data_IF_392986679810
#
_entry.id   IF_392986679810
#
_cell.length_a   1.000
_cell.length_b   1.000
_cell.length_c   1.000
_cell.angle_alpha   90.00
_cell.angle_beta   90.00
_cell.angle_gamma   90.00
#
_symmetry.space_group_name_H-M   'P 1'
#
loop_
_entity.id
_entity.type
_entity.pdbx_description
1 polymer ?
#
# COMPACT_ATOMS: atom_id res chain seq x y z
N UNK A 1 13.26 34.19 16.49
CA UNK A 1 12.61 33.74 15.28
C UNK A 1 12.83 32.72 14.63
N UNK A 2 13.89 32.85 13.93
CA UNK A 2 15.09 31.96 13.30
C UNK A 2 15.57 30.36 14.17
N UNK A 3 16.00 30.66 14.86
CA UNK A 3 16.59 29.64 16.29
C UNK A 3 15.60 28.55 16.62
N UNK A 4 14.13 29.10 16.85
CA UNK A 4 12.73 27.84 17.56
C UNK A 4 12.88 27.51 15.85
N UNK A 5 12.76 27.82 14.85
CA UNK A 5 12.57 26.80 13.82
C UNK A 5 13.75 26.24 13.43
N UNK A 6 15.20 26.28 13.36
CA UNK A 6 15.96 25.37 12.88
C UNK A 6 16.04 24.30 14.13
N UNK A 7 15.85 24.37 15.62
CA UNK A 7 15.42 23.77 16.43
C UNK A 7 14.56 22.47 16.64
N UNK A 8 13.50 22.97 15.81
CA UNK A 8 12.15 22.28 15.68
C UNK A 8 12.78 21.27 14.59
N UNK A 9 12.95 21.95 13.71
CA UNK A 9 13.33 21.14 12.26
C UNK A 9 14.61 20.17 12.73
N UNK A 10 15.65 20.50 13.91
CA UNK A 10 16.45 19.55 13.76
C UNK A 10 15.95 18.38 14.25
N UNK A 11 14.84 18.94 15.58
CA UNK A 11 13.78 17.66 16.51
C UNK A 11 13.25 16.87 15.85
N UNK A 12 12.36 17.07 14.73
CA UNK A 12 11.69 16.26 13.98
C UNK A 12 12.54 14.86 13.22
N UNK A 13 13.65 15.78 12.72
CA UNK A 13 14.55 15.24 11.88
C UNK A 13 15.19 13.75 12.39
N UNK A 14 15.33 14.14 13.41
CA UNK A 14 16.43 12.99 14.98
C UNK A 14 15.07 12.45 15.26
N UNK A 15 13.62 12.70 15.64
CA UNK A 15 12.72 11.93 15.80
C UNK A 15 12.52 10.96 14.44
N UNK A 16 12.02 11.96 13.39
CA UNK A 16 11.83 10.71 12.35
C UNK A 16 13.03 9.75 11.96
N UNK A 17 14.46 9.60 12.34
CA UNK A 17 15.66 9.07 12.02
C UNK A 17 15.46 8.11 13.17
N UNK A 18 14.97 7.99 14.39
CA UNK A 18 14.94 7.59 15.24
C UNK A 18 13.92 6.27 15.50
N UNK A 19 12.68 6.58 14.16
CA UNK A 19 11.75 6.27 14.14
C UNK A 19 11.83 5.26 12.84
N UNK A 20 12.20 5.35 11.83
CA UNK A 20 12.53 5.10 10.53
C UNK A 20 13.73 4.05 10.99
N UNK A 21 15.11 4.11 11.40
CA UNK A 21 15.94 3.67 11.83
C UNK A 21 16.48 3.06 10.35
N UNK A 22 16.88 3.81 9.28
CA UNK A 22 17.56 3.98 7.83
C UNK A 22 18.91 3.34 8.17
N UNK A 23 19.10 2.48 6.87
CA UNK A 23 20.54 1.22 7.15
C UNK A 23 21.63 2.54 7.00
N UNK A 24 21.02 3.93 6.30
CA UNK A 24 21.75 5.27 6.09
C UNK A 24 21.30 6.56 6.90
N UNK A 25 21.59 6.85 7.65
CA UNK A 25 21.18 7.55 8.33
C UNK A 25 21.44 8.74 7.69
N UNK A 26 22.64 8.84 7.00
CA UNK A 26 23.26 10.30 6.87
C UNK A 26 22.46 10.88 5.60
N UNK A 27 22.28 9.42 4.68
CA UNK A 27 21.34 9.91 3.33
C UNK A 27 19.98 10.16 3.69
N UNK A 28 19.45 9.67 4.99
CA UNK A 28 18.06 9.98 5.45
C UNK A 28 18.07 11.47 6.19
N UNK A 29 19.10 11.41 6.20
CA UNK A 29 18.89 13.16 7.34
C UNK A 29 18.80 13.99 6.20
N UNK A 30 19.99 14.00 4.94
CA UNK A 30 20.56 14.90 4.25
C UNK A 30 18.73 15.20 3.35
N UNK A 31 18.24 13.82 3.01
CA UNK A 31 16.77 13.77 2.15
C UNK A 31 15.86 14.58 3.08
N UNK A 32 15.50 14.08 4.58
CA UNK A 32 14.74 15.00 5.10
C UNK A 32 14.81 16.21 5.15
N UNK A 33 16.26 16.92 5.07
CA UNK A 33 16.28 18.19 5.55
C UNK A 33 16.03 19.01 4.16
N UNK A 34 15.93 18.39 2.91
CA UNK A 34 15.69 18.33 1.34
C UNK A 34 14.23 18.97 1.29
N UNK A 35 13.50 17.35 1.82
CA UNK A 35 12.05 17.60 2.02
C UNK A 35 11.24 18.91 2.35
N UNK A 36 12.14 19.23 3.91
CA UNK A 36 11.59 20.04 3.92
C UNK A 36 12.04 21.72 3.68
N UNK A 37 12.62 21.71 2.40
CA UNK A 37 12.49 22.75 1.15
C UNK A 37 11.37 22.51 0.08
N UNK A 38 11.30 21.46 0.11
CA UNK A 38 10.40 21.20 -1.16
C UNK A 38 9.01 21.96 -1.22
N UNK A 39 9.03 22.38 -2.48
CA UNK A 39 7.70 23.14 -3.04
C UNK A 39 6.48 21.98 -3.63
N UNK A 40 6.94 21.03 -3.87
CA UNK A 40 5.56 20.08 -4.22
C UNK A 40 5.31 19.44 -3.17
N UNK A 41 3.99 20.00 -2.55
CA UNK A 41 3.15 19.28 -1.73
C UNK A 41 2.98 18.26 -1.68
N UNK A 42 2.29 17.80 -2.81
CA UNK A 42 2.20 16.08 -2.78
C UNK A 42 3.13 15.31 -2.88
N UNK A 43 5.16 15.38 -3.03
CA UNK A 43 6.27 15.10 -2.93
C UNK A 43 6.38 15.19 -1.41
N UNK A 44 6.44 16.17 -1.03
CA UNK A 44 6.60 15.72 0.60
C UNK A 44 5.74 15.34 1.48
N UNK A 45 3.98 15.09 1.07
CA UNK A 45 2.84 14.04 1.74
C UNK A 45 3.51 12.47 1.53
N UNK A 46 3.96 12.39 0.17
CA UNK A 46 4.32 11.38 -0.15
C UNK A 46 5.76 10.71 0.71
N UNK A 47 6.43 11.24 1.15
CA UNK A 47 7.26 11.66 1.70
C UNK A 47 7.35 11.03 3.20
N UNK A 48 6.07 11.67 3.97
CA UNK A 48 6.02 11.57 5.05
C UNK A 48 5.27 10.20 5.42
N UNK A 49 4.69 9.87 4.21
CA UNK A 49 3.93 8.67 3.82
C UNK A 49 4.57 7.19 3.98
N UNK A 50 5.33 7.28 2.96
CA UNK A 50 6.56 6.16 2.28
C UNK A 50 6.75 4.96 3.57
N UNK A 51 7.22 4.27 2.86
CA UNK A 51 7.38 3.40 4.08
C UNK A 51 6.92 3.16 5.48
N UNK A 52 5.98 3.68 5.33
CA UNK A 52 4.74 3.63 6.77
C UNK A 52 3.97 1.51 6.15
N UNK A 53 4.07 1.56 7.65
CA UNK A 53 2.38 -0.01 7.82
C UNK A 53 1.10 0.52 8.66
N UNK A 54 0.74 -0.06 8.48
CA UNK A 54 -0.75 0.42 9.29
C UNK A 54 -0.48 -0.20 10.39
N UNK A 55 0.43 -0.74 11.59
CA UNK A 55 0.92 -0.51 12.64
C UNK A 55 1.73 0.33 13.21
N UNK A 56 2.62 1.39 12.60
CA UNK A 56 3.31 2.40 12.45
C UNK A 56 2.77 3.27 14.25
N UNK A 57 3.16 2.94 14.64
CA UNK A 57 2.90 4.37 15.93
C UNK A 57 2.33 5.56 15.67
N UNK A 58 3.53 6.31 14.74
CA UNK A 58 3.18 7.51 14.60
C UNK A 58 2.57 7.66 12.99
N UNK A 59 1.45 6.68 12.85
CA UNK A 59 0.22 6.35 11.25
C UNK A 59 -0.65 7.55 11.51
N UNK A 60 -1.41 8.03 12.62
CA UNK A 60 -2.13 8.95 12.42
C UNK A 60 -1.66 10.60 12.43
N UNK A 61 -0.76 10.52 13.60
CA UNK A 61 0.17 11.99 13.03
C UNK A 61 0.40 12.43 11.68
N UNK A 62 1.19 11.03 11.31
CA UNK A 62 1.73 11.22 9.63
C UNK A 62 0.38 11.74 8.82
N UNK A 63 -0.63 10.66 8.81
CA UNK A 63 -1.82 11.49 7.91
C UNK A 63 -2.42 12.42 8.07
N UNK A 64 -1.94 13.01 9.50
CA UNK A 64 -2.66 14.20 9.59
C UNK A 64 -1.55 15.50 9.19
N UNK A 65 -0.27 14.91 9.37
CA UNK A 65 0.28 15.98 8.53
C UNK A 65 0.69 15.98 6.91
N UNK A 66 0.40 14.76 6.57
CA UNK A 66 0.57 14.58 5.00
C UNK A 66 -1.03 15.51 4.36
N UNK A 67 -1.89 15.47 5.27
CA UNK A 67 -3.40 15.89 4.77
C UNK A 67 -3.13 17.14 5.05
N UNK A 68 -2.73 18.32 6.07
CA UNK A 68 -2.31 19.70 6.26
C UNK A 68 -1.70 19.76 5.44
N UNK A 69 -0.64 19.26 4.69
CA UNK A 69 0.65 19.64 3.70
C UNK A 69 -0.25 19.59 2.79
N UNK A 70 -0.86 18.85 2.39
CA UNK A 70 -1.44 18.71 1.16
C UNK A 70 -2.46 19.90 0.64
N UNK A 71 -3.47 20.22 1.37
CA UNK A 71 -4.34 21.24 1.63
C UNK A 71 -4.08 22.81 1.68
N UNK A 72 -2.41 22.94 1.63
CA UNK A 72 -1.56 24.01 1.74
C UNK A 72 -2.04 24.43 0.10
N UNK A 73 -2.22 23.58 -0.96
CA UNK A 73 -2.19 23.81 -2.32
C UNK A 73 -3.44 25.16 -2.70
N UNK A 74 -4.57 25.04 -1.61
CA UNK A 74 -5.46 25.66 -1.45
C UNK A 74 -6.19 26.53 -0.42
N UNK A 75 -5.76 27.38 0.16
CA UNK A 75 -6.72 27.46 1.47
C UNK A 75 -7.78 27.80 1.39
N UNK A 76 -8.43 28.63 0.63
CA UNK A 76 -10.01 27.90 0.51
C UNK A 76 -10.50 26.89 -0.19
N UNK A 77 -9.76 26.13 -1.13
CA UNK A 77 -10.70 24.80 -1.28
C UNK A 77 -9.76 23.49 -0.84
N UNK A 78 -9.11 23.62 0.08
CA UNK A 78 -8.63 22.04 0.27
C UNK A 78 -8.31 21.36 -0.59
N UNK A 79 -8.58 19.65 -0.07
CA UNK A 79 -7.93 18.88 -1.16
C UNK A 79 -8.59 18.53 -2.36
N UNK A 80 -8.44 18.61 -3.45
CA UNK A 80 -9.06 18.15 -4.64
C UNK A 80 -8.87 17.32 -5.23
N UNK A 81 -9.53 16.01 -5.84
CA UNK A 81 -9.63 14.90 -6.04
C UNK A 81 -8.30 14.41 -7.12
N UNK A 82 -7.82 15.70 -8.49
CA UNK A 82 -6.61 15.68 -8.84
C UNK A 82 -5.51 15.38 -8.52
N UNK A 83 -5.77 16.16 -7.02
CA UNK A 83 -4.38 16.29 -5.96
C UNK A 83 -4.32 15.41 -5.78
N UNK A 84 -5.55 14.62 -5.09
CA UNK A 84 -5.63 13.11 -4.35
C UNK A 84 -4.89 11.95 -5.03
N UNK A 85 -5.58 12.15 -6.25
CA UNK A 85 -5.72 11.31 -7.19
C UNK A 85 -3.46 10.61 -7.44
N UNK A 86 -3.05 11.89 -7.60
CA UNK A 86 -1.57 12.29 -7.96
C UNK A 86 -0.45 11.92 -6.71
N UNK A 87 -1.16 12.30 -5.68
CA UNK A 87 -0.68 11.15 -4.12
C UNK A 87 -0.93 9.54 -4.21
N UNK A 88 -1.81 9.42 -4.69
CA UNK A 88 -2.20 7.82 -5.15
C UNK A 88 -1.12 7.00 -5.53
N UNK A 89 -1.59 7.52 -6.70
CA UNK A 89 -0.01 7.18 -7.90
C UNK A 89 1.14 7.06 -7.50
N UNK A 90 1.64 7.99 -7.11
CA UNK A 90 2.91 8.23 -6.24
C UNK A 90 3.08 7.02 -5.05
N UNK A 91 2.16 7.28 -4.11
CA UNK A 91 2.16 5.79 -3.21
C UNK A 91 2.09 4.58 -3.88
N UNK A 92 1.76 4.11 -4.89
CA UNK A 92 2.15 2.81 -5.60
C UNK A 92 2.82 2.65 -6.70
N UNK A 93 3.74 3.48 -6.60
CA UNK A 93 4.30 3.76 -7.89
C UNK A 93 5.07 2.30 -8.30
N UNK A 94 5.55 1.81 -7.53
CA UNK A 94 6.08 0.34 -7.82
C UNK A 94 5.65 -0.60 -7.96
N UNK A 95 3.82 -0.84 -7.88
CA UNK A 95 3.53 -1.28 -9.05
C UNK A 95 3.21 -1.99 -10.20
N UNK A 96 3.32 -2.62 -10.74
CA UNK A 96 2.93 -2.44 -12.10
C UNK A 96 1.54 -1.83 -12.85
N UNK A 97 1.73 -1.27 -13.83
CA UNK A 97 0.69 -0.12 -14.61
C UNK A 97 -0.79 -0.99 -14.66
N UNK A 98 -0.52 -2.04 -15.28
CA UNK A 98 -2.23 -2.77 -15.49
C UNK A 98 -2.82 -2.66 -13.78
N UNK A 99 -1.99 -3.13 -12.58
CA UNK A 99 -3.10 -3.12 -11.20
C UNK A 99 -3.02 -1.95 -10.67
N UNK A 100 -1.93 -0.80 -10.89
CA UNK A 100 -2.29 0.48 -10.76
C UNK A 100 -3.39 1.03 -11.49
N UNK A 101 -3.63 1.08 -12.74
CA UNK A 101 -4.70 1.30 -13.03
C UNK A 101 -6.13 0.61 -12.40
N UNK A 102 -6.31 -0.04 -12.15
CA UNK A 102 -7.37 -0.71 -11.59
C UNK A 102 -7.72 -0.41 -9.92
N UNK A 103 -6.54 -0.10 -9.43
CA UNK A 103 -6.72 0.37 -8.01
C UNK A 103 -7.00 1.77 -8.03
N UNK A 104 -6.31 2.48 -9.17
CA UNK A 104 -6.77 4.05 -9.39
C UNK A 104 -8.39 3.89 -9.76
N UNK A 105 -8.80 3.49 -10.49
CA UNK A 105 -10.78 3.47 -10.62
C UNK A 105 -11.29 3.51 -9.92
N UNK A 106 -10.50 2.28 -8.99
CA UNK A 106 -11.45 1.82 -7.41
C UNK A 106 -11.88 3.13 -6.61
N UNK A 107 -10.57 3.49 -6.69
CA UNK A 107 -10.58 4.77 -5.30
C UNK A 107 -10.07 6.47 -5.79
N UNK A 108 -10.24 6.71 -6.89
CA UNK A 108 -10.27 8.19 -7.62
C UNK A 108 -11.72 8.70 -7.31
N UNK A 109 -11.55 9.99 -7.05
CA UNK A 109 -12.10 11.03 -6.91
C UNK A 109 -12.69 12.04 -8.15
N UNK A 110 -13.84 12.67 -8.18
CA UNK A 110 -13.77 13.48 -9.36
C UNK A 110 -12.59 14.45 -9.27
N UNK A 111 -12.09 15.25 -10.44
CA UNK A 111 -11.01 15.97 -10.64
C UNK A 111 -11.34 17.38 -9.68
N UNK A 112 -12.84 17.74 -9.67
CA UNK A 112 -12.83 19.05 -8.54
C UNK A 112 -13.66 18.97 -7.44
N UNK A 113 -13.60 17.70 -6.89
CA UNK A 113 -14.23 17.24 -6.12
C UNK A 113 -13.45 17.14 -4.90
N UNK A 114 -14.09 18.02 -3.57
CA UNK A 114 -13.36 18.06 -2.40
C UNK A 114 -13.54 16.92 -1.66
N UNK A 115 -11.82 16.34 -1.48
CA UNK A 115 -11.59 15.11 -0.37
C UNK A 115 -11.52 15.40 1.10
N UNK A 116 -12.43 14.78 1.71
CA UNK A 116 -12.32 14.84 3.33
C UNK A 116 -11.25 14.34 3.78
N UNK A 117 -10.43 14.31 4.98
CA UNK A 117 -9.92 13.64 5.84
C UNK A 117 -9.92 12.65 5.69
N UNK A 118 -11.17 11.68 6.02
CA UNK A 118 -11.51 10.54 5.86
C UNK A 118 -11.27 9.62 4.86
N UNK A 119 -11.93 10.33 4.08
CA UNK A 119 -11.55 9.37 2.79
C UNK A 119 -10.18 9.80 1.97
N UNK A 120 -9.52 11.15 2.37
CA UNK A 120 -7.35 10.55 1.99
C UNK A 120 -7.29 9.74 3.07
N UNK A 121 -7.40 9.18 3.95
CA UNK A 121 -7.19 8.42 5.04
C UNK A 121 -7.20 7.09 4.79
N UNK A 122 -9.03 7.09 4.04
CA UNK A 122 -8.77 5.56 3.54
C UNK A 122 -8.06 5.04 2.61
N UNK A 123 -7.92 5.95 1.09
CA UNK A 123 -6.85 5.63 0.25
C UNK A 123 -5.58 5.63 0.68
N UNK A 124 -5.17 6.78 1.50
CA UNK A 124 -3.45 6.43 1.71
C UNK A 124 -3.23 5.36 2.99
N UNK A 125 -4.58 4.31 3.62
CA UNK A 125 -4.09 3.40 3.92
C UNK A 125 -4.62 1.59 3.41
N UNK A 126 -5.32 2.05 2.02
CA UNK A 126 -5.38 1.05 1.38
C UNK A 126 -4.64 1.06 0.22
N UNK A 127 -3.49 2.53 -0.11
CA UNK A 127 -2.57 2.59 -0.96
C UNK A 127 -1.40 1.36 -0.03
N UNK A 128 -1.16 1.86 0.91
CA UNK A 128 0.10 1.09 1.77
C UNK A 128 -0.68 -0.33 2.33
N UNK A 129 -1.75 -0.76 2.31
CA UNK A 129 -2.06 -2.33 2.20
C UNK A 129 -1.87 -2.77 0.88
N UNK A 130 -2.25 -1.91 -0.30
CA UNK A 130 -1.85 -2.82 -1.61
C UNK A 130 -0.73 -3.09 -1.95
N UNK A 131 0.41 -2.34 -1.18
CA UNK A 131 1.80 -2.41 -1.54
C UNK A 131 1.82 -3.70 -1.02
N UNK A 132 1.87 -4.12 0.21
CA UNK A 132 2.21 -4.84 1.24
C UNK A 132 1.53 -6.33 0.46
N UNK A 133 0.24 -6.17 0.24
CA UNK A 133 -0.75 -7.05 -0.94
C UNK A 133 0.15 -7.99 -1.73
N UNK A 134 0.68 -6.72 -3.01
CA UNK A 134 1.29 -7.16 -4.08
C UNK A 134 3.12 -7.59 -3.96
N UNK A 135 3.49 -7.29 -2.74
CA UNK A 135 4.78 -8.13 -2.41
C UNK A 135 4.73 -9.37 -2.10
N UNK A 136 3.36 -9.69 -0.94
CA UNK A 136 3.20 -11.04 -0.44
C UNK A 136 2.53 -12.17 -1.68
N UNK A 137 1.73 -11.23 -2.42
CA UNK A 137 1.34 -12.27 -3.90
C UNK A 137 2.72 -12.13 -4.58
N UNK A 138 3.75 -11.25 -4.96
CA UNK A 138 4.55 -11.70 -5.43
C UNK A 138 5.54 -13.07 -4.83
N UNK A 139 5.77 -12.60 -3.42
CA UNK A 139 6.27 -13.84 -2.97
C UNK A 139 5.72 -15.35 -2.89
N UNK A 140 4.34 -14.98 -2.77
CA UNK A 140 3.40 -16.15 -2.73
C UNK A 140 3.53 -16.58 -4.16
N UNK A 141 3.59 -16.39 -5.30
CA UNK A 141 3.82 -16.57 -6.21
C UNK A 141 5.71 -17.72 -6.91
N UNK A 142 6.49 -16.64 -6.24
CA UNK A 142 7.66 -17.61 -6.53
C UNK A 142 7.88 -19.14 -5.54
N UNK A 143 6.97 -18.79 -4.49
CA UNK A 143 6.76 -20.27 -3.65
C UNK A 143 5.43 -21.58 -4.40
N UNK A 144 5.26 -20.56 -5.49
CA UNK A 144 4.25 -21.92 -6.35
C UNK A 144 4.67 -22.39 -7.94
N UNK A 145 5.97 -21.38 -8.10
CA UNK A 145 6.55 -21.46 -9.24
C UNK A 145 7.48 -22.91 -9.00
N UNK A 146 7.35 -24.35 -10.12
CA UNK A 146 8.06 -25.06 -9.51
C UNK A 146 9.70 -25.14 -10.23
N UNK A 147 10.64 -25.60 -9.80
CA UNK A 147 11.88 -25.37 -9.80
C UNK A 147 12.26 -25.03 -11.99
N UNK A 148 13.11 -24.05 -11.79
CA UNK A 148 13.35 -23.80 -13.58
C UNK A 148 12.47 -23.02 -14.52
N UNK A 149 10.97 -22.80 -13.45
CA UNK A 149 10.26 -22.45 -14.45
C UNK A 149 9.86 -20.93 -13.63
N UNK A 150 9.94 -19.52 -14.44
CA UNK A 150 9.25 -18.29 -14.84
C UNK A 150 7.63 -18.44 -14.18
N UNK A 151 7.02 -19.29 -14.29
CA UNK A 151 5.90 -19.59 -14.39
C UNK A 151 4.90 -20.82 -13.39
N UNK A 152 3.91 -20.70 -12.83
CA UNK A 152 3.67 -21.59 -11.75
C UNK A 152 2.18 -22.45 -12.39
N UNK A 153 2.10 -23.55 -11.96
CA UNK A 153 0.69 -24.47 -12.56
C UNK A 153 -0.42 -24.07 -12.48
N UNK A 154 -0.95 -23.93 -13.16
CA UNK A 154 -2.62 -23.19 -13.37
C UNK A 154 -3.48 -23.97 -12.25
N UNK A 155 -3.44 -24.94 -11.52
CA UNK A 155 -4.37 -25.54 -10.63
C UNK A 155 -4.06 -24.82 -9.05
N UNK A 156 -2.30 -24.99 -9.22
CA UNK A 156 -1.89 -24.49 -8.18
C UNK A 156 -2.51 -23.07 -7.57
N UNK A 157 -1.90 -21.84 -8.89
CA UNK A 157 -2.69 -20.48 -9.03
C UNK A 157 -3.74 -20.56 -8.18
N UNK A 158 -4.90 -21.23 -9.19
CA UNK A 158 -6.19 -21.44 -8.87
C UNK A 158 -7.08 -21.70 -7.48
N UNK A 159 -6.09 -22.33 -6.84
CA UNK A 159 -6.47 -22.79 -5.37
C UNK A 159 -5.62 -22.07 -4.62
N UNK A 160 -4.58 -21.08 -4.69
CA UNK A 160 -3.88 -19.94 -3.92
C UNK A 160 -5.08 -18.89 -4.11
N UNK A 161 -5.51 -18.61 -5.18
CA UNK A 161 -6.33 -17.49 -5.50
C UNK A 161 -8.26 -17.67 -4.85
N UNK A 162 -8.47 -19.43 -4.59
CA UNK A 162 -9.44 -19.25 -3.62
C UNK A 162 -9.26 -19.16 -2.21
N UNK A 163 -8.09 -19.48 -2.10
CA UNK A 163 -7.76 -19.18 -0.50
C UNK A 163 -7.38 -18.22 -0.13
N UNK A 164 -6.97 -17.42 -0.91
CA UNK A 164 -6.61 -15.93 -0.41
C UNK A 164 -7.84 -15.06 -0.54
N UNK A 165 -8.89 -15.13 -1.54
CA UNK A 165 -10.26 -14.72 -1.49
C UNK A 165 -10.74 -14.88 0.00
N UNK A 166 -11.30 -15.77 0.30
CA UNK A 166 -11.40 -16.76 1.76
C UNK A 166 -10.99 -16.41 2.79
N UNK A 167 -9.26 -15.91 3.30
CA UNK A 167 -8.47 -15.26 3.87
C UNK A 167 -9.24 -13.55 3.66
N UNK A 168 -9.40 -12.80 2.88
CA UNK A 168 -9.31 -11.77 2.74
C UNK A 168 -10.97 -11.04 3.06
N UNK A 169 -12.37 -12.12 2.30
CA UNK A 169 -13.27 -11.80 2.70
C UNK A 169 -13.36 -12.22 4.51
N UNK A 170 -12.64 -12.81 4.96
CA UNK A 170 -12.75 -13.11 6.24
C UNK A 170 -11.91 -12.14 7.30
N UNK A 171 -10.94 -11.47 6.92
CA UNK A 171 -10.68 -10.44 7.12
C UNK A 171 -11.38 -9.20 7.24
N UNK A 172 -11.93 -9.02 6.15
CA UNK A 172 -13.01 -7.81 6.05
C UNK A 172 -14.29 -7.85 6.80
N UNK A 173 -14.32 -8.91 7.40
CA UNK A 173 -15.80 -9.25 8.17
C UNK A 173 -15.31 -8.84 9.71
N UNK A 174 -13.93 -9.33 10.21
CA UNK A 174 -13.48 -9.01 11.09
C UNK A 174 -13.18 -7.07 11.66
N UNK A 175 -13.05 -7.13 10.42
CA UNK A 175 -12.62 -5.20 10.41
C UNK A 175 -13.82 -4.82 10.79
N UNK A 176 -14.97 -5.27 9.98
CA UNK A 176 -16.67 -4.47 10.32
C UNK A 176 -16.78 -4.72 11.69
N UNK A 177 -16.19 -6.00 13.09
CA UNK A 177 -16.51 -6.21 14.52
C UNK A 177 -16.10 -6.06 15.34
N UNK A 178 -14.70 -5.26 15.58
CA UNK A 178 -14.21 -4.83 16.23
C UNK A 178 -12.51 -5.10 16.22
N UNK A 179 -11.83 -4.13 17.13
CA UNK A 179 -10.45 -4.21 17.36
C UNK A 179 -9.41 -5.12 17.66
N UNK A 180 -8.80 -5.73 16.83
CA UNK A 180 -7.83 -6.66 17.25
C UNK A 180 -6.69 -6.37 16.05
N UNK A 181 -5.29 -6.80 16.99
CA UNK A 181 -4.01 -6.23 16.59
C UNK A 181 -3.04 -6.99 15.15
N UNK A 182 -2.78 -6.45 14.79
CA UNK A 182 -1.70 -6.81 13.81
C UNK A 182 -1.88 -7.71 12.67
N UNK A 183 -3.10 -7.85 11.94
CA UNK A 183 -3.46 -8.83 11.36
C UNK A 183 -2.42 -8.55 9.74
N UNK A 184 -0.95 -9.06 10.16
CA UNK A 184 -0.76 -9.72 8.80
C UNK A 184 -1.88 -10.41 7.74
N UNK A 185 -1.87 -9.88 6.41
CA UNK A 185 -3.32 -10.92 6.02
C UNK A 185 -2.23 -12.19 5.64
N UNK A 186 -0.81 -13.00 5.76
CA UNK A 186 -0.65 -13.78 5.60
C UNK A 186 -0.64 -14.67 4.10
N UNK A 187 -0.76 -13.99 3.00
CA UNK A 187 -1.10 -14.34 2.01
C UNK A 187 0.54 -14.93 1.54
N UNK A 188 1.37 -14.71 1.47
CA UNK A 188 2.71 -15.15 1.48
C UNK A 188 2.87 -16.79 1.90
N UNK A 189 2.32 -17.57 3.12
CA UNK A 189 2.00 -18.61 3.67
C UNK A 189 1.63 -19.53 3.37
N UNK A 190 0.43 -19.19 2.17
CA UNK A 190 -0.71 -19.39 1.91
C UNK A 190 -0.04 -20.81 0.97
N UNK A 191 1.30 -20.95 0.38
CA UNK A 191 2.08 -21.97 -0.11
C UNK A 191 2.13 -23.47 0.44
N UNK A 192 2.36 -23.06 1.85
CA UNK A 192 2.96 -24.57 2.75
C UNK A 192 1.57 -25.71 2.60
N UNK A 193 0.28 -25.09 2.96
CA UNK A 193 -0.98 -25.83 3.09
C UNK A 193 -1.48 -26.18 1.37
N UNK A 194 -1.24 -25.48 0.91
CA UNK A 194 -1.29 -25.83 -0.92
C UNK A 194 -0.64 -26.50 -1.33
N UNK A 195 0.78 -26.80 -1.33
CA UNK A 195 2.02 -28.18 -1.89
C UNK A 195 1.81 -29.23 -1.08
N UNK A 196 1.38 -28.96 0.26
CA UNK A 196 1.34 -30.48 1.02
C UNK A 196 0.12 -31.40 0.21
N UNK A 197 -0.94 -30.43 -0.10
CA UNK A 197 -2.29 -31.20 -0.57
C UNK A 197 -2.02 -31.28 -2.09
N UNK A 198 -0.78 -31.66 -2.47
CA UNK A 198 -0.83 -32.23 -4.39
C UNK A 198 -0.48 -33.69 -3.86
N UNK A 199 -1.58 -33.88 -5.05
CA UNK A 199 -2.18 -35.47 -5.46
C UNK A 199 -0.89 -35.63 -6.52
N UNK A 200 -0.41 -36.96 -5.98
CA UNK A 200 0.57 -37.26 -7.14
C UNK A 200 0.46 -37.49 -8.83
N UNK A 201 -0.97 -37.49 -9.20
CA UNK A 201 -0.92 -36.93 -10.63
C UNK A 201 -1.28 -35.43 -11.09
N UNK A 202 -0.44 -35.13 -11.01
CA UNK A 202 -0.84 -32.99 -11.92
C UNK A 202 -1.39 -33.24 -13.05
N UNK A 203 -2.58 -32.26 -12.83
CA UNK A 203 -3.08 -32.27 -14.25
C UNK A 203 -2.00 -31.92 -15.79
N UNK A 204 -2.79 -32.14 -16.78
CA UNK A 204 -1.70 -31.43 -17.84
C UNK A 204 -1.21 -30.02 -17.50
N UNK A 205 0.06 -29.59 -18.44
CA UNK A 205 0.51 -28.47 -17.34
C UNK A 205 0.21 -26.91 -18.16
N UNK A 206 -0.54 -26.28 -17.99
CA UNK A 206 -0.95 -25.01 -18.09
C UNK A 206 -0.26 -24.36 -17.23
N UNK A 207 0.57 -23.35 -17.45
CA UNK A 207 1.28 -22.24 -16.85
C UNK A 207 1.02 -20.86 -16.36
N UNK A 208 0.75 -20.54 -15.54
CA UNK A 208 0.41 -18.89 -15.02
C UNK A 208 1.53 -18.32 -14.76
N UNK A 209 1.54 -17.36 -15.94
CA UNK A 209 2.79 -15.92 -15.56
C UNK A 209 2.43 -14.95 -14.31
N UNK A 210 3.50 -14.70 -13.51
CA UNK A 210 3.39 -13.69 -12.56
C UNK A 210 2.34 -12.76 -12.65
N UNK A 211 2.15 -11.68 -13.92
CA UNK A 211 1.60 -11.13 -14.45
C UNK A 211 -0.12 -11.21 -14.30
N UNK A 212 -0.50 -12.52 -14.94
CA UNK A 212 -1.76 -12.75 -14.58
C UNK A 212 -1.95 -13.43 -13.60
N UNK A 213 -1.51 -13.86 -12.90
CA UNK A 213 -1.87 -14.06 -10.83
C UNK A 213 -1.78 -13.19 -10.20
N UNK A 214 -0.96 -12.08 -10.51
CA UNK A 214 -1.26 -10.73 -9.48
C UNK A 214 -2.17 -10.02 -10.07
N UNK A 215 -2.57 -9.85 -11.12
CA UNK A 215 -4.13 -9.04 -12.15
C UNK A 215 -5.04 -9.79 -11.34
N UNK A 216 -5.13 -11.00 -11.07
CA UNK A 216 -6.27 -12.02 -10.75
C UNK A 216 -6.34 -11.80 -9.28
N UNK A 217 -5.65 -11.68 -8.37
CA UNK A 217 -5.36 -11.52 -6.98
C UNK A 217 -5.40 -9.95 -6.34
N UNK A 218 -5.08 -8.52 -7.49
CA UNK A 218 -5.64 -7.52 -7.31
C UNK A 218 -7.23 -7.26 -7.52
N UNK A 219 -7.46 -8.19 -8.53
CA UNK A 219 -8.75 -7.98 -8.68
C UNK A 219 -9.90 -8.42 -7.42
N UNK A 220 -9.30 -9.88 -6.30
CA UNK A 220 -9.64 -10.48 -5.57
C UNK A 220 -9.46 -9.14 -4.31
N UNK A 221 -8.08 -8.68 -4.16
CA UNK A 221 -8.07 -7.66 -3.34
C UNK A 221 -9.26 -6.16 -3.27
N UNK A 222 -9.38 -5.68 -4.27
CA UNK A 222 -10.48 -4.51 -4.45
C UNK A 222 -11.87 -5.01 -4.31
N UNK A 223 -12.44 -6.39 -4.55
CA UNK A 223 -13.66 -6.87 -4.38
C UNK A 223 -14.17 -6.05 -2.26
N UNK A 224 -12.65 -7.10 -2.17
CA UNK A 224 -13.09 -6.65 -0.36
C UNK A 224 -12.97 -5.28 0.19
N UNK A 225 -11.78 -4.11 -0.85
CA UNK A 225 -12.22 -2.38 -0.27
C UNK A 225 -13.35 -1.90 -0.65
N UNK A 226 -13.73 -1.24 0.29
CA UNK A 226 -15.16 -0.60 0.10
C UNK A 226 -14.97 0.83 -0.83
N UNK A 227 -16.09 0.78 -2.24
CA UNK A 227 -15.54 1.98 -3.24
C UNK A 227 -15.88 3.30 -2.25
N UNK A 228 -14.80 4.16 -2.07
CA UNK A 228 -14.94 5.65 -2.07
C UNK A 228 -16.24 5.89 -2.63
N UNK A 229 -16.94 6.21 -1.34
CA UNK A 229 -18.58 7.21 -1.41
C UNK A 229 -18.32 8.55 -0.70
N UNK A 230 -17.64 9.61 -1.12
CA UNK A 230 -18.51 10.82 -1.41
C UNK A 230 -19.45 11.27 -0.82
#
# INVERSE_FOLDING_TARGET
>A
MEDDSLDRALQYAILALLDVKPKDPIKFLATHFQMECETNLVAKAVYLLQDMTIYHPALEERLLKAYGTICQYSEEEGLTGDIYTDLLVKLIADSPAYQKDNFLQHLQCQSTEYVSFDVFRSGVLTSILFNQFVLEVKLLFTKLCIENHDSAPAFLCKKALRKMSKCLTEAAKRSISSVEGPCTLGIAELSSPIRKNLTKNLPTADYVKINTFLSESVEIFLREVPKIKL
#
